data_IF_439815033053
#
_entry.id   IF_439815033053
#
_cell.length_a   1.000
_cell.length_b   1.000
_cell.length_c   1.000
_cell.angle_alpha   90.00
_cell.angle_beta   90.00
_cell.angle_gamma   90.00
#
_symmetry.space_group_name_H-M   'P 1'
#
loop_
_entity.id
_entity.type
_entity.pdbx_description
1 polymer ?
#
# COMPACT_ATOMS: atom_id res chain seq x y z
N UNK A 1 -20.89 -1.66 38.33
CA UNK A 1 -20.19 -0.95 39.56
C UNK A 1 -19.03 -1.94 40.19
N UNK A 2 -19.53 -2.91 41.07
CA UNK A 2 -18.27 -3.64 41.24
C UNK A 2 -17.92 -4.68 40.43
N UNK A 3 -18.80 -5.43 39.54
CA UNK A 3 -18.58 -6.10 38.75
C UNK A 3 -18.09 -6.09 37.51
N UNK A 4 -18.36 -4.88 37.29
CA UNK A 4 -17.70 -4.13 35.71
C UNK A 4 -16.25 -3.41 36.45
N UNK A 5 -15.60 -2.89 37.54
CA UNK A 5 -14.22 -2.98 37.84
C UNK A 5 -13.34 -4.09 37.56
N UNK A 6 -14.30 -5.30 38.22
CA UNK A 6 -13.90 -6.72 38.12
C UNK A 6 -13.40 -7.44 37.02
N UNK A 7 -14.62 -6.55 35.99
CA UNK A 7 -14.21 -6.97 34.46
C UNK A 7 -13.03 -6.44 33.82
N UNK A 8 -12.95 -5.04 33.63
CA UNK A 8 -12.14 -4.50 33.50
C UNK A 8 -10.35 -4.58 33.99
N UNK A 9 -10.36 -4.94 35.36
CA UNK A 9 -9.13 -5.66 36.18
C UNK A 9 -8.57 -6.68 35.67
N UNK A 10 -9.69 -7.87 35.12
CA UNK A 10 -9.46 -8.77 34.41
C UNK A 10 -8.99 -9.27 32.91
N UNK A 11 -9.46 -8.06 32.01
CA UNK A 11 -8.97 -7.86 30.90
C UNK A 11 -7.93 -6.89 30.90
N UNK A 12 -7.26 -6.03 31.39
CA UNK A 12 -6.43 -5.35 31.89
C UNK A 12 -5.23 -6.30 32.33
N UNK A 13 -5.48 -7.12 33.18
CA UNK A 13 -4.20 -8.07 33.71
C UNK A 13 -4.15 -9.50 32.46
N UNK A 14 -5.31 -9.65 31.30
CA UNK A 14 -5.16 -10.54 30.63
C UNK A 14 -4.14 -9.87 29.40
N UNK A 15 -4.78 -8.59 29.35
CA UNK A 15 -3.94 -7.54 27.90
C UNK A 15 -2.29 -7.30 28.24
N UNK A 16 -1.96 -7.29 30.00
CA UNK A 16 -0.32 -7.26 30.86
C UNK A 16 0.09 -8.47 30.45
N UNK A 17 -0.38 -9.66 30.25
CA UNK A 17 0.25 -11.12 30.43
C UNK A 17 0.47 -11.44 28.98
N UNK A 18 -0.31 -10.72 28.17
CA UNK A 18 -0.16 -10.76 26.44
C UNK A 18 0.69 -9.98 26.00
N UNK A 19 0.47 -9.15 26.33
CA UNK A 19 1.79 -7.99 25.97
C UNK A 19 2.96 -8.60 26.53
N UNK A 20 2.88 -9.28 27.74
CA UNK A 20 4.18 -9.26 28.02
C UNK A 20 4.98 -10.85 27.34
N UNK A 21 3.94 -12.44 26.81
CA UNK A 21 4.47 -12.69 25.80
C UNK A 21 4.35 -12.40 24.56
N UNK A 22 4.17 -11.49 24.00
CA UNK A 22 4.60 -10.63 22.65
C UNK A 22 5.93 -10.02 23.02
N UNK A 23 6.23 -9.18 23.98
CA UNK A 23 8.00 -9.06 24.07
C UNK A 23 8.89 -10.48 23.98
N UNK A 24 7.97 -11.01 24.50
CA UNK A 24 8.94 -12.04 24.90
C UNK A 24 9.26 -13.30 23.31
N UNK A 25 7.79 -13.31 22.81
CA UNK A 25 8.07 -13.73 21.29
C UNK A 25 8.75 -13.01 20.16
N UNK A 26 9.13 -11.44 20.68
CA UNK A 26 9.84 -10.35 19.77
C UNK A 26 10.81 -10.24 20.64
N UNK A 27 11.74 -10.99 21.44
CA UNK A 27 12.82 -11.12 22.24
C UNK A 27 13.29 -12.51 21.36
N UNK A 28 12.62 -13.33 21.57
CA UNK A 28 13.29 -15.05 20.93
C UNK A 28 13.75 -14.88 19.82
N UNK A 29 13.06 -14.11 18.72
CA UNK A 29 13.78 -14.07 17.02
C UNK A 29 14.54 -13.03 16.90
N UNK A 30 16.29 -13.39 17.26
CA UNK A 30 18.05 -13.57 16.81
C UNK A 30 18.25 -14.02 15.40
N UNK A 31 16.85 -14.15 14.98
CA UNK A 31 16.71 -14.59 12.98
C UNK A 31 15.84 -13.63 12.22
N UNK A 32 16.93 -12.62 11.67
CA UNK A 32 16.48 -11.98 10.31
C UNK A 32 16.05 -13.02 9.31
N UNK A 33 15.02 -13.88 9.05
CA UNK A 33 14.51 -14.68 8.06
C UNK A 33 12.62 -13.93 8.27
N UNK A 34 12.32 -13.11 6.56
CA UNK A 34 11.12 -12.91 6.17
C UNK A 34 9.94 -13.39 6.50
N UNK A 35 8.83 -12.89 6.87
CA UNK A 35 7.86 -14.07 6.61
C UNK A 35 7.65 -15.48 5.61
N UNK A 36 7.56 -16.06 6.37
CA UNK A 36 7.72 -17.53 6.31
C UNK A 36 5.86 -17.77 5.29
N UNK A 37 6.10 -17.40 4.04
CA UNK A 37 4.94 -17.87 3.37
C UNK A 37 4.76 -19.46 4.12
N UNK A 38 3.49 -19.74 4.82
CA UNK A 38 3.07 -20.87 5.98
C UNK A 38 3.36 -22.13 4.43
N UNK A 39 3.92 -22.97 4.99
CA UNK A 39 3.49 -24.28 4.07
C UNK A 39 2.82 -24.50 3.54
N UNK A 40 2.46 -24.82 2.07
CA UNK A 40 1.56 -24.47 1.42
C UNK A 40 0.41 -25.83 2.03
N UNK A 41 0.96 -26.68 3.00
CA UNK A 41 0.34 -27.86 3.54
C UNK A 41 0.00 -27.75 4.79
N UNK A 42 -0.30 -26.29 5.22
CA UNK A 42 -0.65 -25.57 6.47
C UNK A 42 -2.29 -25.94 6.59
N UNK A 43 -3.15 -26.35 6.89
CA UNK A 43 -4.28 -27.57 6.86
C UNK A 43 -5.04 -26.45 8.01
N UNK A 44 -5.05 -25.50 7.75
CA UNK A 44 -5.69 -24.22 9.36
C UNK A 44 -7.34 -24.74 8.44
N UNK A 45 -8.16 -25.15 9.21
CA UNK A 45 -9.71 -25.08 8.59
C UNK A 45 -10.55 -24.14 8.68
N UNK A 46 -11.09 -23.73 7.70
CA UNK A 46 -11.90 -22.60 7.82
C UNK A 46 -12.26 -22.21 8.96
N UNK A 47 -13.20 -22.69 9.53
CA UNK A 47 -13.45 -22.09 10.22
C UNK A 47 -12.30 -21.76 11.85
N UNK A 48 -11.63 -22.08 11.87
CA UNK A 48 -10.49 -21.43 12.58
C UNK A 48 -9.63 -20.67 11.72
N UNK A 49 -9.53 -20.41 10.55
CA UNK A 49 -9.09 -18.98 10.05
C UNK A 49 -9.34 -17.45 10.89
N UNK A 50 -8.41 -16.78 10.46
CA UNK A 50 -8.48 -15.45 10.95
C UNK A 50 -7.74 -14.71 9.52
N UNK A 51 -8.65 -13.53 9.64
CA UNK A 51 -8.34 -12.60 8.12
C UNK A 51 -8.58 -11.38 8.79
N UNK A 52 -7.65 -10.20 8.71
CA UNK A 52 -7.52 -8.82 8.94
C UNK A 52 -7.74 -8.42 7.40
N UNK A 53 -8.08 -7.38 6.89
CA UNK A 53 -7.96 -6.51 6.33
C UNK A 53 -7.74 -4.79 6.86
N UNK A 54 -6.18 -4.53 6.07
CA UNK A 54 -5.70 -3.29 6.68
C UNK A 54 -5.49 -2.08 5.20
N UNK A 55 -6.41 -1.20 5.72
CA UNK A 55 -6.69 0.08 5.43
C UNK A 55 -5.02 0.73 4.85
N UNK A 56 -4.02 0.75 3.75
CA UNK A 56 -2.81 1.16 4.35
C UNK A 56 -3.43 3.35 4.02
N UNK A 57 -2.95 3.63 4.22
CA UNK A 57 -3.12 5.21 4.05
C UNK A 57 -2.25 5.82 4.28
N UNK A 58 -1.66 7.13 3.25
CA UNK A 58 -0.65 7.85 3.23
C UNK A 58 -0.15 8.91 2.20
N UNK A 59 0.66 9.99 2.65
CA UNK A 59 0.55 10.97 1.45
C UNK A 59 1.51 9.96 0.54
N UNK A 60 1.79 10.70 -0.93
CA UNK A 60 3.17 10.23 -1.62
C UNK A 60 4.42 10.01 -1.11
N UNK A 61 5.17 9.19 -1.25
CA UNK A 61 6.43 8.80 -1.17
C UNK A 61 6.48 8.45 0.71
N UNK A 62 5.92 8.15 1.42
CA UNK A 62 5.76 8.19 2.97
C UNK A 62 6.34 6.92 2.98
N UNK A 63 6.49 5.90 1.80
CA UNK A 63 6.85 4.50 2.03
C UNK A 63 5.84 3.12 1.89
N UNK A 64 4.53 3.51 1.85
CA UNK A 64 4.05 2.12 1.67
C UNK A 64 4.52 1.35 1.01
N UNK A 65 4.38 1.41 -0.11
CA UNK A 65 5.10 -0.21 -0.99
C UNK A 65 6.02 -0.55 -0.14
N UNK A 66 6.86 0.48 0.53
CA UNK A 66 8.56 -0.28 0.53
C UNK A 66 7.91 -1.32 1.67
N UNK A 67 6.95 -0.85 2.64
CA UNK A 67 6.12 -1.12 3.75
C UNK A 67 5.47 -2.20 3.28
N UNK A 68 4.56 -2.86 2.52
CA UNK A 68 4.08 -3.86 2.16
C UNK A 68 5.10 -4.68 1.60
N UNK A 69 6.06 -4.92 0.67
CA UNK A 69 6.93 -5.22 0.32
C UNK A 69 8.17 -5.92 1.48
N UNK A 70 8.21 -5.22 2.37
CA UNK A 70 8.90 -5.65 4.18
C UNK A 70 8.26 -6.65 4.69
N UNK A 71 6.96 -6.26 4.97
CA UNK A 71 5.89 -7.44 5.43
C UNK A 71 6.01 -8.51 4.77
N UNK A 72 5.53 -8.26 3.31
CA UNK A 72 5.20 -9.32 2.98
C UNK A 72 6.63 -10.56 2.53
N UNK A 73 7.72 -9.78 2.34
CA UNK A 73 8.82 -10.45 2.46
C UNK A 73 9.25 -10.53 0.98
N UNK A 74 8.61 -10.68 0.14
CA UNK A 74 8.94 -10.49 -1.39
C UNK A 74 8.47 -8.98 -2.41
N UNK A 75 8.96 -8.96 -3.52
CA UNK A 75 9.46 -7.58 -3.83
C UNK A 75 7.81 -7.49 -5.09
N UNK A 76 6.24 -7.42 -4.62
CA UNK A 76 5.41 -7.41 -5.34
C UNK A 76 4.52 -6.36 -5.45
N UNK A 77 4.40 -5.08 -4.54
CA UNK A 77 4.34 -3.89 -5.38
C UNK A 77 5.13 -3.33 -5.54
N UNK A 78 5.01 -3.05 -7.16
CA UNK A 78 5.60 -1.48 -7.35
C UNK A 78 5.18 -0.47 -7.17
N UNK A 79 5.63 0.82 -6.52
CA UNK A 79 4.72 1.69 -6.04
C UNK A 79 4.35 2.04 -7.71
N UNK A 80 3.45 3.02 -8.01
CA UNK A 80 2.59 4.13 -8.90
C UNK A 80 1.99 4.97 -7.69
N UNK A 81 1.63 5.86 -7.44
CA UNK A 81 0.55 6.93 -6.86
C UNK A 81 -0.52 6.22 -8.20
N UNK A 82 -1.13 5.37 -8.20
CA UNK A 82 -2.57 5.54 -9.01
C UNK A 82 -3.61 6.92 -8.53
N UNK A 83 -3.15 7.40 -9.10
CA UNK A 83 -3.85 8.77 -9.46
C UNK A 83 -5.22 8.39 -10.14
N UNK A 84 -6.49 7.98 -9.44
CA UNK A 84 -7.47 7.67 -9.91
C UNK A 84 -8.24 6.26 -10.20
N UNK A 85 -7.89 5.64 -9.14
CA UNK A 85 -8.72 4.37 -8.42
C UNK A 85 -10.00 4.83 -8.20
N UNK A 86 -11.16 3.97 -8.59
CA UNK A 86 -11.89 3.92 -7.18
C UNK A 86 -12.44 2.81 -6.69
N UNK A 87 -11.39 1.83 -6.58
CA UNK A 87 -11.67 0.01 -6.37
C UNK A 87 -10.30 -0.25 -5.18
N UNK A 88 -10.67 -0.54 -4.17
CA UNK A 88 -9.57 -1.04 -3.13
C UNK A 88 -8.67 -2.17 -4.26
N UNK A 89 -7.83 -2.09 -3.87
CA UNK A 89 -6.82 -2.77 -4.68
C UNK A 89 -6.09 -3.75 -3.41
N UNK A 90 -6.02 -5.34 -3.36
CA UNK A 90 -4.66 -5.44 -2.46
C UNK A 90 -3.58 -5.63 -2.94
N UNK A 91 -3.02 -4.98 -1.72
CA UNK A 91 -1.50 -4.70 -1.80
C UNK A 91 -0.83 -5.23 -1.61
N UNK A 92 -1.15 -6.87 -1.01
CA UNK A 92 -0.56 -7.53 -0.49
C UNK A 92 -1.09 -8.75 0.83
N UNK A 93 -1.08 -9.73 0.87
CA UNK A 93 -1.18 -11.02 1.73
C UNK A 93 0.22 -11.15 2.71
N UNK A 94 0.17 -11.22 4.00
CA UNK A 94 0.81 -12.36 5.31
C UNK A 94 0.22 -12.94 5.82
N UNK A 95 0.57 -14.46 5.58
CA UNK A 95 -0.02 -14.85 6.50
C UNK A 95 0.86 -15.81 7.69
N UNK A 96 0.22 -15.75 9.31
CA UNK A 96 1.41 -16.20 9.85
C UNK A 96 0.34 -17.04 10.98
N UNK A 97 1.03 -18.60 11.07
CA UNK A 97 -0.08 -19.42 11.38
C UNK A 97 -1.60 -19.01 11.14
N UNK A 98 -2.74 -19.44 12.32
CA UNK A 98 -4.05 -18.86 11.86
C UNK A 98 -4.57 -17.79 11.20
N UNK A 99 -3.94 -16.74 11.27
CA UNK A 99 -4.08 -15.73 10.73
C UNK A 99 -3.46 -14.76 9.65
N UNK A 100 -4.35 -14.51 8.91
CA UNK A 100 -3.71 -13.62 7.48
C UNK A 100 -4.17 -12.06 7.35
N UNK A 101 -3.46 -11.20 7.75
CA UNK A 101 -3.31 -9.63 7.16
C UNK A 101 -3.05 -9.18 5.77
N UNK A 102 -4.11 -8.74 4.81
CA UNK A 102 -4.93 -8.78 4.00
C UNK A 102 -4.25 -7.14 3.70
N UNK A 103 -3.51 -6.34 3.25
CA UNK A 103 -2.67 -4.95 2.79
C UNK A 103 -3.81 -4.35 1.77
N UNK A 104 -4.57 -3.44 1.77
CA UNK A 104 -5.41 -3.09 0.68
C UNK A 104 -4.68 -1.33 0.76
N UNK A 105 -4.79 -0.91 -0.36
CA UNK A 105 -5.00 0.86 -0.99
C UNK A 105 -6.65 0.88 -1.04
N UNK A 106 -6.24 1.88 -0.58
CA UNK A 106 -7.34 2.86 -0.50
C UNK A 106 -7.20 4.18 -0.95
N UNK A 107 -7.46 4.15 -2.43
CA UNK A 107 -7.31 5.87 -3.36
C UNK A 107 -8.50 6.68 -3.09
N UNK A 108 -7.97 7.86 -2.91
CA UNK A 108 -9.03 8.41 -2.56
C UNK A 108 -9.08 9.27 -1.28
N UNK A 109 -8.41 8.78 -0.16
CA UNK A 109 -8.55 9.04 1.12
C UNK A 109 -7.61 10.45 1.36
N UNK A 110 -6.53 10.38 0.74
CA UNK A 110 -5.57 11.29 0.25
C UNK A 110 -6.86 12.67 -0.55
N UNK A 111 -7.02 13.48 0.37
CA UNK A 111 -8.50 14.71 -0.58
C UNK A 111 -7.92 15.28 -1.98
N UNK A 112 -9.00 15.69 -2.54
CA UNK A 112 -8.90 16.25 -3.71
C UNK A 112 -7.77 17.28 -4.09
N UNK A 113 -7.74 18.03 -3.09
CA UNK A 113 -6.87 19.14 -2.82
C UNK A 113 -5.58 18.67 -3.31
N UNK A 114 -4.88 17.45 -3.05
CA UNK A 114 -3.80 16.71 -3.18
C UNK A 114 -3.54 16.42 -4.70
N UNK A 115 -4.72 16.40 -5.63
CA UNK A 115 -4.34 16.31 -7.10
C UNK A 115 -5.03 17.59 -7.56
N UNK A 116 -4.33 18.46 -8.50
CA UNK A 116 -4.09 19.85 -9.06
C UNK A 116 -5.43 20.04 -9.85
N UNK A 117 -6.17 18.87 -10.09
CA UNK A 117 -7.22 18.90 -10.62
C UNK A 117 -8.76 18.77 -10.31
N UNK A 118 -9.78 19.95 -10.50
CA UNK A 118 -10.92 20.61 -9.54
C UNK A 118 -12.12 19.45 -9.76
N UNK A 119 -11.93 18.32 -10.87
CA UNK A 119 -12.95 17.36 -11.12
C UNK A 119 -12.99 16.18 -10.02
N UNK A 120 -12.63 16.38 -9.05
CA UNK A 120 -12.02 15.26 -7.76
C UNK A 120 -13.04 15.27 -6.80
N UNK A 121 -14.60 16.03 -6.89
CA UNK A 121 -14.93 16.22 -5.35
C UNK A 121 -15.41 14.89 -5.30
N UNK A 122 -16.09 14.42 -6.30
CA UNK A 122 -17.23 13.63 -6.03
C UNK A 122 -16.47 11.81 -5.73
N UNK A 123 -15.43 11.85 -5.34
CA UNK A 123 -14.34 10.59 -5.50
C UNK A 123 -13.80 10.52 -3.87
N UNK A 124 -13.89 11.79 -3.43
CA UNK A 124 -13.82 11.56 -1.76
C UNK A 124 -14.55 10.79 -0.82
N UNK A 125 -16.11 10.99 -1.09
CA UNK A 125 -17.00 9.83 -0.39
C UNK A 125 -17.35 8.45 -0.71
N UNK A 126 -16.60 8.19 -1.79
CA UNK A 126 -16.07 6.51 -2.37
C UNK A 126 -14.54 5.99 -1.77
N UNK A 127 -13.82 6.96 -1.07
CA UNK A 127 -13.17 6.71 -0.75
C UNK A 127 -13.01 6.44 0.91
N UNK A 128 -13.48 6.93 1.60
CA UNK A 128 -13.62 6.49 2.74
C UNK A 128 -15.03 5.56 3.06
N UNK A 129 -15.99 5.29 2.15
CA UNK A 129 -16.54 4.07 2.12
C UNK A 129 -15.60 2.88 1.96
N UNK A 130 -14.66 3.24 1.24
CA UNK A 130 -13.58 1.98 0.93
C UNK A 130 -13.37 1.46 2.40
N UNK A 131 -12.64 2.80 3.12
CA UNK A 131 -12.20 2.70 4.32
C UNK A 131 -12.82 1.77 5.17
N UNK A 132 -14.34 2.31 5.42
CA UNK A 132 -15.48 1.15 6.26
C UNK A 132 -15.04 -0.37 6.06
N UNK A 133 -15.17 -0.87 4.83
CA UNK A 133 -14.48 -2.18 4.44
C UNK A 133 -13.44 -2.90 5.31
N UNK A 134 -12.52 -2.40 5.84
CA UNK A 134 -11.36 -2.72 6.46
C UNK A 134 -11.46 -2.74 8.06
N UNK A 135 -10.78 -4.03 8.72
CA UNK A 135 -11.28 -3.76 9.82
C UNK A 135 -10.07 -2.91 10.61
N UNK A 136 -8.98 -2.79 9.95
CA UNK A 136 -8.48 -1.61 10.69
C UNK A 136 -7.76 -0.37 9.50
N UNK A 137 -6.73 0.74 10.03
CA UNK A 137 -6.52 1.42 9.02
C UNK A 137 -4.94 2.02 9.41
N UNK A 138 -4.22 1.45 8.45
CA UNK A 138 -2.63 2.00 8.98
C UNK A 138 -2.40 2.91 8.30
N UNK A 139 -1.87 4.34 9.11
CA UNK A 139 -1.79 5.33 8.33
C UNK A 139 0.23 5.75 8.58
N UNK A 140 0.70 5.79 7.52
CA UNK A 140 1.92 5.58 7.22
C UNK A 140 2.46 7.37 7.52
N UNK A 141 3.16 7.31 7.79
CA UNK A 141 4.17 9.32 7.57
C UNK A 141 5.55 8.88 7.42
N UNK A 142 6.24 9.80 6.30
CA UNK A 142 7.51 9.75 6.39
C UNK A 142 7.75 10.81 7.67
N UNK A 143 8.19 10.24 9.52
CA UNK A 143 8.51 10.63 10.30
C UNK A 143 9.88 11.77 10.44
N UNK A 144 10.79 11.34 9.52
CA UNK A 144 11.89 12.32 9.47
C UNK A 144 11.62 13.39 8.85
N UNK A 145 10.76 13.42 7.78
CA UNK A 145 10.83 14.70 6.62
C UNK A 145 9.28 15.49 7.44
N UNK A 146 8.67 14.77 8.61
CA UNK A 146 7.56 15.59 9.30
C UNK A 146 8.48 16.26 10.37
N UNK A 147 9.73 15.85 10.88
CA UNK A 147 10.44 16.50 12.08
C UNK A 147 11.14 17.89 11.43
N UNK A 148 11.25 17.70 10.25
CA UNK A 148 12.34 18.72 9.86
C UNK A 148 11.45 19.59 8.73
N UNK A 149 10.59 19.29 7.81
CA UNK A 149 9.59 20.30 7.21
C UNK A 149 8.10 19.55 7.26
N UNK A 150 7.87 19.88 8.44
CA UNK A 150 6.46 19.25 8.18
C UNK A 150 5.16 19.33 7.10
N UNK A 151 4.94 17.93 6.26
CA UNK A 151 3.83 18.27 4.95
C UNK A 151 2.54 18.22 5.66
N UNK A 152 1.75 19.75 5.32
CA UNK A 152 1.00 20.13 5.71
C UNK A 152 -0.66 19.07 5.17
N UNK A 153 -0.56 17.95 4.15
CA UNK A 153 -1.06 17.23 3.37
C UNK A 153 -1.24 15.94 4.53
N UNK A 154 -0.22 15.93 5.62
CA UNK A 154 -0.54 14.66 6.30
C UNK A 154 -1.43 14.96 7.14
N UNK A 155 -1.17 16.69 7.57
CA UNK A 155 -2.59 16.96 8.96
C UNK A 155 -3.61 16.77 8.11
N UNK A 156 -3.56 17.25 7.28
CA UNK A 156 -5.28 17.95 5.98
C UNK A 156 -5.75 16.14 5.97
N UNK A 157 -4.66 15.12 5.86
CA UNK A 157 -5.33 13.52 5.72
C UNK A 157 -5.95 13.39 6.84
N UNK A 158 -5.23 13.52 8.03
CA UNK A 158 -5.27 13.01 9.59
C UNK A 158 -6.58 13.55 10.00
N UNK A 159 -6.53 14.83 9.74
CA UNK A 159 -7.74 15.48 10.14
C UNK A 159 -9.24 15.20 9.08
N UNK A 160 -9.21 14.87 8.25
CA UNK A 160 -10.11 14.57 7.50
C UNK A 160 -10.57 12.98 7.48
N UNK A 161 -9.84 12.19 7.86
CA UNK A 161 -9.75 11.03 8.63
C UNK A 161 -10.83 11.30 9.62
N UNK A 162 -10.48 11.97 10.56
CA UNK A 162 -10.91 12.47 12.08
C UNK A 162 -12.63 12.75 11.48
N UNK A 163 -12.76 13.51 10.68
CA UNK A 163 -14.03 14.46 10.33
C UNK A 163 -14.76 13.42 9.73
N UNK A 164 -14.33 12.07 8.96
CA UNK A 164 -15.24 11.16 8.71
C UNK A 164 -15.55 10.09 9.70
N UNK A 165 -14.71 10.03 10.67
CA UNK A 165 -14.96 8.83 11.81
C UNK A 165 -15.73 9.44 12.42
N UNK A 166 -15.72 10.92 12.79
CA UNK A 166 -17.04 11.63 13.82
C UNK A 166 -18.05 11.76 12.51
N UNK A 167 -18.22 11.68 11.44
CA UNK A 167 -20.08 11.59 10.69
C UNK A 167 -20.54 10.30 10.66
N UNK A 168 -19.05 9.32 10.68
CA UNK A 168 -19.56 8.21 10.81
C UNK A 168 -19.45 6.81 12.22
N UNK A 169 -19.38 8.11 13.33
CA UNK A 169 -19.66 7.54 14.30
C UNK A 169 -21.03 7.00 15.18
N UNK A 170 -21.93 7.60 14.54
CA UNK A 170 -22.88 7.13 14.72
C UNK A 170 -24.23 7.33 13.18
N UNK A 171 -24.56 6.41 12.41
CA UNK A 171 -25.62 6.47 11.54
C UNK A 171 -26.10 4.64 11.83
N UNK A 172 -27.01 4.55 13.23
CA UNK A 172 -27.87 3.37 13.04
C UNK A 172 -28.69 3.09 11.62
N UNK A 173 -29.04 4.04 10.73
CA UNK A 173 -29.07 3.76 9.20
C UNK A 173 -28.36 3.02 8.45
N UNK A 174 -26.86 2.90 8.57
CA UNK A 174 -26.18 1.83 7.78
C UNK A 174 -24.88 0.76 8.61
N UNK A 175 -24.92 1.14 9.67
CA UNK A 175 -24.34 -0.26 10.45
C UNK A 175 -22.63 -0.03 10.45
N UNK A 176 -22.29 0.91 9.70
CA UNK A 176 -20.69 1.26 9.39
C UNK A 176 -20.07 2.00 10.43
N UNK A 177 -18.97 1.88 11.02
CA UNK A 177 -18.46 2.29 11.93
C UNK A 177 -16.72 2.67 11.03
N UNK A 178 -16.28 3.72 11.60
CA UNK A 178 -14.76 3.76 11.08
C UNK A 178 -14.01 3.05 11.60
N UNK A 179 -12.84 2.08 11.06
CA UNK A 179 -11.82 1.34 11.41
C UNK A 179 -10.85 1.62 12.65
N UNK A 180 -10.67 1.00 13.56
CA UNK A 180 -9.41 1.27 14.66
C UNK A 180 -8.25 1.81 13.91
N UNK A 181 -7.78 3.33 14.03
CA UNK A 181 -6.52 3.81 13.31
C UNK A 181 -5.30 3.01 13.98
N UNK A 182 -4.31 2.51 13.44
CA UNK A 182 -2.68 2.75 13.81
C UNK A 182 -1.65 3.28 13.04
N UNK A 183 -0.87 3.94 13.49
CA UNK A 183 0.32 5.30 13.01
C UNK A 183 1.82 4.18 12.81
N UNK A 184 2.01 4.30 11.55
CA UNK A 184 3.25 3.61 11.54
C UNK A 184 3.84 5.46 11.05
N UNK A 185 5.16 5.42 12.07
CA UNK A 185 5.82 6.52 11.53
C UNK A 185 7.14 5.88 11.28
N UNK A 186 7.31 6.01 9.69
CA UNK A 186 8.24 5.40 8.93
C UNK A 186 9.49 6.31 8.27
N UNK A 187 10.71 5.47 8.28
CA UNK A 187 12.20 6.18 8.00
C UNK A 187 13.01 6.75 9.14
N UNK A 188 12.45 6.08 10.32
CA UNK A 188 13.53 6.17 11.52
C UNK A 188 14.70 6.32 11.28
N UNK A 189 15.22 5.48 10.53
CA UNK A 189 16.61 4.89 10.43
C UNK A 189 17.48 6.40 9.94
N UNK A 190 16.65 7.36 9.34
CA UNK A 190 17.18 8.69 9.61
C UNK A 190 17.52 9.65 10.29
N UNK A 191 17.08 9.30 11.52
CA UNK A 191 17.26 9.63 12.89
C UNK A 191 18.64 8.97 13.30
N UNK A 192 19.31 10.21 13.67
CA UNK A 192 20.90 9.52 14.65
C UNK A 192 20.99 10.97 15.70
N UNK A 193 20.36 10.09 16.76
CA UNK A 193 20.86 10.83 18.16
C UNK A 193 20.10 11.25 19.36
N UNK A 194 20.50 12.06 20.43
CA UNK A 194 19.80 11.86 21.45
C UNK A 194 18.31 13.09 20.70
N UNK A 195 18.71 14.04 20.28
CA UNK A 195 17.70 15.44 19.89
C UNK A 195 16.57 14.82 18.77
N UNK A 196 17.10 13.58 17.87
CA UNK A 196 16.51 13.43 17.16
C UNK A 196 15.72 12.23 17.69
N UNK A 197 15.69 11.87 18.83
CA UNK A 197 14.24 10.96 19.68
C UNK A 197 13.40 11.76 19.93
N UNK A 198 13.76 12.97 20.61
CA UNK A 198 12.64 13.85 21.05
C UNK A 198 12.32 14.58 19.79
N UNK A 199 12.60 14.71 18.70
CA UNK A 199 11.83 14.88 17.60
C UNK A 199 11.11 13.79 17.06
N UNK A 200 10.93 12.71 17.23
CA UNK A 200 10.51 12.27 16.61
C UNK A 200 9.06 12.11 17.95
N UNK A 201 9.30 12.27 19.06
CA UNK A 201 8.29 12.00 20.03
C UNK A 201 7.07 13.18 19.55
N UNK A 202 8.22 14.30 19.39
CA UNK A 202 7.01 15.77 18.82
C UNK A 202 6.40 15.18 17.99
N UNK A 203 6.87 14.92 16.93
CA UNK A 203 5.84 14.38 15.57
C UNK A 203 4.84 13.38 15.94
N UNK A 204 5.19 12.33 16.79
CA UNK A 204 4.11 11.07 17.55
C UNK A 204 3.04 11.95 18.02
N UNK A 205 3.51 13.18 18.94
CA UNK A 205 2.08 14.07 19.73
C UNK A 205 1.80 14.71 19.17
N UNK A 206 2.04 15.30 17.92
CA UNK A 206 1.36 16.16 17.06
C UNK A 206 0.61 15.60 16.24
N UNK A 207 0.77 14.54 15.99
CA UNK A 207 -0.13 13.72 14.67
C UNK A 207 -1.12 13.13 15.66
N UNK A 208 -0.85 12.40 17.13
CA UNK A 208 -1.94 11.92 17.72
C UNK A 208 -2.80 12.96 18.21
N UNK A 209 -2.23 14.40 18.67
CA UNK A 209 -3.41 15.40 18.59
C UNK A 209 -4.25 15.59 17.78
N UNK A 210 -3.97 15.21 16.21
CA UNK A 210 -4.85 15.20 15.37
C UNK A 210 -6.13 14.58 14.97
N UNK A 211 -5.45 13.07 14.98
CA UNK A 211 -6.39 12.10 15.04
C UNK A 211 -6.13 10.98 15.86
N UNK A 212 -6.95 10.06 16.67
CA UNK A 212 -7.11 9.26 17.67
C UNK A 212 -6.57 7.88 17.23
N UNK A 213 -5.35 7.19 17.40
CA UNK A 213 -4.15 6.45 17.20
C UNK A 213 -4.71 5.12 18.29
N UNK A 214 -4.91 3.64 17.96
CA UNK A 214 -4.59 2.77 19.15
C UNK A 214 -3.18 2.78 19.36
N UNK A 215 -2.65 2.50 18.29
CA UNK A 215 -1.06 2.40 18.77
C UNK A 215 -0.02 3.41 17.71
N UNK A 216 1.13 3.51 18.29
CA UNK A 216 2.06 4.22 17.34
C UNK A 216 3.39 3.11 17.03
N UNK A 217 3.70 3.07 16.11
CA UNK A 217 5.05 2.10 15.59
C UNK A 217 5.97 3.32 15.06
N UNK A 218 6.89 3.29 16.04
CA UNK A 218 8.19 3.56 14.63
C UNK A 218 8.25 2.65 14.08
N UNK A 219 8.80 2.83 12.91
CA UNK A 219 9.63 1.59 11.85
C UNK A 219 9.98 1.98 10.90
N UNK A 220 11.32 1.03 10.34
CA UNK A 220 12.04 1.71 9.03
C UNK A 220 11.94 0.25 8.00
N UNK A 221 10.82 0.67 7.09
CA UNK A 221 10.52 -0.05 6.11
C UNK A 221 11.90 -0.66 5.24
N UNK A 222 12.79 0.51 5.07
CA UNK A 222 13.54 0.39 3.93
C UNK A 222 14.50 -1.11 4.83
N UNK A 223 14.71 -1.10 6.08
CA UNK A 223 15.82 -2.16 6.79
C UNK A 223 14.78 -2.82 7.87
N UNK A 224 13.43 -2.89 7.39
CA UNK A 224 12.95 -4.32 8.38
C UNK A 224 12.50 -3.79 10.05
N UNK A 225 13.13 -2.52 10.00
CA UNK A 225 13.06 -2.70 11.75
C UNK A 225 11.62 -2.07 11.85
N UNK A 226 11.28 -2.90 13.43
CA UNK A 226 9.99 -2.68 13.32
C UNK A 226 8.57 -2.88 13.03
N UNK A 227 9.04 -3.48 11.90
CA UNK A 227 7.83 -3.97 10.92
C UNK A 227 7.65 -5.24 11.32
N UNK A 228 7.84 -6.35 12.36
CA UNK A 228 7.61 -7.44 13.03
C UNK A 228 7.06 -6.81 14.07
N UNK A 229 6.83 -5.81 14.53
CA UNK A 229 6.09 -5.51 15.92
C UNK A 229 4.57 -4.90 15.85
N UNK A 230 4.63 -4.15 14.06
CA UNK A 230 3.65 -3.91 13.75
C UNK A 230 2.61 -4.98 13.04
N UNK A 231 3.35 -5.86 12.56
CA UNK A 231 2.66 -6.86 11.54
C UNK A 231 2.28 -7.87 12.64
N UNK A 232 2.42 -8.00 13.94
CA UNK A 232 2.29 -8.79 14.91
C UNK A 232 1.09 -8.22 15.86
N UNK A 233 0.69 -6.71 15.75
CA UNK A 233 -0.23 -6.22 16.28
C UNK A 233 -1.24 -6.16 15.27
N UNK A 234 -0.57 -5.89 13.88
CA UNK A 234 -1.78 -6.12 12.95
C UNK A 234 -2.60 -7.77 12.69
N UNK A 235 -2.01 -8.98 12.82
CA UNK A 235 -2.73 -9.97 12.83
C UNK A 235 -3.34 -10.50 14.11
N UNK A 236 -3.03 -9.92 15.32
CA UNK A 236 -3.67 -10.16 16.45
C UNK A 236 -5.22 -9.71 16.23
N UNK A 237 -5.80 -7.95 15.25
CA UNK A 237 -6.58 -7.97 15.51
C UNK A 237 -7.64 -8.79 14.21
N UNK A 238 -7.22 -9.77 13.86
CA UNK A 238 -7.55 -10.69 12.69
C UNK A 238 -9.25 -10.96 13.09
N UNK A 239 -10.29 -11.08 12.93
CA UNK A 239 -11.63 -11.58 12.68
C UNK A 239 -11.40 -13.05 12.61
N UNK A 240 -12.16 -13.85 13.35
CA UNK A 240 -12.61 -14.80 12.62
C UNK A 240 -13.30 -14.74 11.82
N UNK A 241 -12.88 -15.44 10.41
CA UNK A 241 -13.16 -15.66 9.12
C UNK A 241 -12.13 -16.05 8.14
N UNK A 242 -13.09 -16.78 6.76
CA UNK A 242 -11.37 -17.42 6.06
C UNK A 242 -10.73 -16.50 5.80
N UNK A 243 -9.62 -16.55 5.22
CA UNK A 243 -8.36 -16.24 4.87
C UNK A 243 -9.29 -15.16 3.68
N UNK A 244 -8.50 -14.17 2.63
CA UNK A 244 -9.28 -14.00 2.19
C UNK A 244 -8.24 -14.03 0.47
N UNK A 245 -7.01 -14.75 0.76
CA UNK A 245 -5.95 -15.59 -0.18
C UNK A 245 -5.59 -16.90 0.07
N UNK A 246 -5.21 -17.53 -0.80
CA UNK A 246 -4.32 -19.06 -0.23
C UNK A 246 -3.37 -18.87 0.86
N UNK A 247 -3.04 -19.52 1.50
CA UNK A 247 -2.25 -19.27 2.53
C UNK A 247 -0.96 -18.86 1.74
N UNK A 248 0.01 -19.68 0.62
CA UNK A 248 0.81 -19.30 -0.11
C UNK A 248 0.94 -17.84 -1.46
N UNK A 249 -0.61 -17.56 -1.27
CA UNK A 249 -0.16 -16.32 -2.16
C UNK A 249 -0.04 -15.20 -1.57
N UNK A 250 0.76 -14.18 -1.98
CA UNK A 250 1.25 -12.83 -1.68
C UNK A 250 0.19 -11.53 -2.28
N UNK A 251 -0.18 -11.90 -3.42
CA UNK A 251 -1.26 -11.09 -3.43
C UNK A 251 -2.18 -11.94 -4.63
N UNK A 252 -3.10 -11.58 -5.24
CA UNK A 252 -3.92 -11.21 -6.37
C UNK A 252 -3.94 -11.22 -7.60
N UNK A 253 -2.80 -10.16 -7.61
CA UNK A 253 -2.52 -10.21 -9.03
C UNK A 253 -2.20 -10.77 -10.02
N UNK A 254 -2.38 -10.99 -11.09
CA UNK A 254 -1.36 -11.93 -12.05
C UNK A 254 -0.17 -11.58 -12.04
N UNK A 255 0.74 -12.13 -12.70
CA UNK A 255 2.20 -12.02 -13.10
C UNK A 255 2.18 -10.68 -14.32
N UNK A 256 1.20 -10.69 -15.30
CA UNK A 256 0.92 -9.80 -15.73
C UNK A 256 0.98 -8.32 -15.04
N UNK A 257 -0.03 -8.39 -14.46
CA UNK A 257 -0.54 -7.06 -13.76
C UNK A 257 1.08 -6.46 -12.79
N UNK A 258 1.29 -8.03 -12.56
CA UNK A 258 2.80 -7.17 -11.62
C UNK A 258 3.51 -6.50 -12.18
N UNK A 259 3.91 -7.09 -13.43
CA UNK A 259 4.89 -6.73 -14.49
C UNK A 259 4.52 -5.31 -15.07
N UNK A 260 2.94 -5.16 -15.38
CA UNK A 260 2.36 -3.57 -15.64
C UNK A 260 2.83 -2.63 -14.94
N UNK A 261 2.73 -2.77 -12.91
CA UNK A 261 3.18 -2.34 -12.25
C UNK A 261 4.69 -2.26 -12.45
N UNK A 262 5.48 -2.69 -12.50
CA UNK A 262 6.79 -2.30 -12.43
C UNK A 262 7.31 -1.58 -13.40
N UNK A 263 6.67 -1.64 -14.81
CA UNK A 263 7.49 -1.09 -15.40
C UNK A 263 6.85 0.31 -15.55
N UNK A 264 5.64 0.95 -14.69
CA UNK A 264 4.42 1.89 -14.31
C UNK A 264 5.60 2.29 -13.19
N UNK A 265 5.97 2.20 -12.46
CA UNK A 265 6.93 2.38 -11.56
C UNK A 265 7.78 3.00 -11.91
N UNK A 266 8.41 2.29 -12.77
CA UNK A 266 9.98 2.99 -13.40
C UNK A 266 9.42 4.17 -14.22
N UNK A 267 8.45 3.79 -15.16
CA UNK A 267 8.54 5.67 -15.16
C UNK A 267 8.24 6.82 -14.39
N UNK A 268 7.37 6.48 -13.55
CA UNK A 268 6.81 7.28 -12.17
C UNK A 268 8.25 7.96 -11.83
N UNK A 269 9.09 6.83 -11.65
CA UNK A 269 10.74 7.32 -11.06
C UNK A 269 11.60 7.86 -11.71
N UNK A 270 11.78 7.69 -13.32
CA UNK A 270 12.58 8.78 -14.20
C UNK A 270 12.09 9.77 -14.47
N UNK A 271 10.61 9.85 -14.85
CA UNK A 271 9.66 10.93 -15.04
C UNK A 271 9.70 11.81 -13.72
N UNK A 272 10.05 13.17 -13.57
CA UNK A 272 9.39 14.22 -13.11
C UNK A 272 8.32 14.85 -13.51
N UNK A 273 7.41 15.92 -12.42
CA UNK A 273 6.51 16.42 -12.75
C UNK A 273 5.56 15.51 -13.04
N UNK A 274 3.88 16.12 -13.92
CA UNK A 274 2.46 15.46 -13.89
C UNK A 274 2.97 14.41 -14.94
N UNK A 275 3.81 14.38 -16.30
CA UNK A 275 4.28 13.27 -17.08
C UNK A 275 3.57 11.75 -16.96
N UNK A 276 4.14 11.48 -15.81
CA UNK A 276 4.39 10.07 -15.85
C UNK A 276 2.62 9.47 -15.44
N UNK A 277 1.27 10.48 -14.47
CA UNK A 277 0.37 10.52 -14.97
C UNK A 277 -0.71 9.99 -15.82
N UNK A 278 0.09 10.91 -17.12
CA UNK A 278 -0.44 10.07 -18.19
C UNK A 278 -0.40 9.29 -19.00
N UNK A 279 0.96 8.75 -18.72
CA UNK A 279 1.39 7.81 -19.38
C UNK A 279 0.92 6.16 -18.89
N UNK A 280 0.11 5.36 -19.62
CA UNK A 280 -0.75 3.92 -19.24
C UNK A 280 0.32 2.83 -19.84
N UNK A 281 1.37 2.06 -19.58
CA UNK A 281 1.77 1.03 -19.53
C UNK A 281 0.75 -0.24 -20.00
N UNK A 282 0.73 -0.91 -21.21
CA UNK A 282 -0.31 -1.83 -21.34
C UNK A 282 0.44 -2.37 -21.75
N UNK A 283 0.02 -4.09 -21.73
CA UNK A 283 0.68 -5.32 -21.80
C UNK A 283 -0.03 -5.68 -23.33
N UNK A 284 1.64 -6.01 -24.11
CA UNK A 284 1.31 -6.57 -25.69
C UNK A 284 1.05 -7.92 -25.89
N UNK A 285 2.04 -8.80 -25.39
CA UNK A 285 2.40 -10.20 -25.10
C UNK A 285 3.27 -10.82 -24.10
N UNK A 286 3.65 -11.97 -23.63
CA UNK A 286 3.92 -12.70 -22.45
C UNK A 286 4.82 -14.09 -23.50
N UNK A 287 5.61 -14.69 -23.63
CA UNK A 287 6.44 -16.22 -23.98
C UNK A 287 6.99 -16.50 -23.30
N UNK A 288 6.84 -17.54 -22.61
CA UNK A 288 7.56 -18.27 -22.12
C UNK A 288 9.30 -19.06 -22.83
N UNK A 289 10.05 -18.76 -22.67
CA UNK A 289 11.37 -19.32 -23.51
C UNK A 289 11.59 -21.34 -22.93
N UNK A 290 12.41 -21.78 -24.11
CA UNK A 290 12.36 -23.14 -23.25
C UNK A 290 13.90 -23.04 -22.53
N UNK A 291 14.47 -21.60 -21.80
CA UNK A 291 15.40 -21.73 -21.62
C UNK A 291 14.90 -21.08 -20.13
N UNK A 292 13.69 -21.66 -19.98
CA UNK A 292 12.87 -20.77 -18.58
C UNK A 292 12.66 -19.72 -18.60
N UNK A 293 13.41 -18.78 -19.43
CA UNK A 293 13.40 -16.87 -19.59
C UNK A 293 11.84 -16.21 -19.74
N UNK A 294 11.42 -15.56 -19.81
CA UNK A 294 10.42 -14.84 -20.27
C UNK A 294 10.62 -13.39 -20.82
N UNK A 295 9.89 -13.42 -22.28
CA UNK A 295 9.93 -12.12 -22.71
C UNK A 295 8.42 -11.77 -22.60
N UNK A 296 8.51 -10.49 -22.18
CA UNK A 296 7.32 -9.65 -21.63
C UNK A 296 7.30 -8.18 -22.91
N UNK A 297 6.05 -8.36 -23.24
CA UNK A 297 6.25 -7.16 -24.36
C UNK A 297 5.64 -6.18 -23.94
N UNK A 298 5.89 -4.64 -23.74
CA UNK A 298 4.59 -3.52 -23.34
C UNK A 298 5.26 -2.50 -23.78
N UNK A 299 3.68 -1.60 -24.17
CA UNK A 299 3.49 -0.14 -24.87
C UNK A 299 3.18 0.51 -23.70
N UNK A 300 3.94 1.64 -24.10
CA UNK A 300 3.86 2.78 -23.42
C UNK A 300 2.96 3.65 -24.35
N UNK A 301 1.48 3.86 -23.45
CA UNK A 301 0.95 4.83 -24.70
C UNK A 301 0.56 5.98 -23.72
N UNK A 302 0.92 7.23 -24.69
CA UNK A 302 1.21 8.54 -24.07
C UNK A 302 0.07 9.05 -25.11
N UNK A 303 -0.22 10.42 -24.30
CA UNK A 303 -1.36 11.35 -25.01
C UNK A 303 -0.39 12.54 -26.58
N UNK A 304 0.75 12.33 -26.07
CA UNK A 304 0.95 13.53 -27.52
C UNK A 304 2.40 13.31 -27.91
N UNK A 305 2.56 13.94 -29.33
CA UNK A 305 3.72 13.35 -29.97
C UNK A 305 5.09 14.28 -29.40
N UNK A 306 4.84 15.34 -28.78
CA UNK A 306 6.02 15.79 -27.63
C UNK A 306 6.41 14.87 -26.36
N UNK A 307 5.18 14.52 -26.29
CA UNK A 307 4.88 13.45 -24.76
C UNK A 307 5.71 12.11 -25.51
N UNK A 308 5.92 12.06 -26.28
CA UNK A 308 6.61 10.75 -27.16
C UNK A 308 7.77 10.76 -27.15
N UNK A 309 8.36 12.01 -27.30
CA UNK A 309 9.89 12.26 -27.77
C UNK A 309 10.50 12.44 -26.31
N UNK A 310 9.58 13.05 -25.05
CA UNK A 310 10.03 13.30 -23.85
C UNK A 310 10.37 11.73 -23.07
N UNK A 311 9.64 10.59 -23.34
CA UNK A 311 9.83 9.16 -22.71
C UNK A 311 10.43 8.40 -23.77
N UNK A 312 10.80 8.84 -24.67
CA UNK A 312 11.65 8.05 -25.44
C UNK A 312 13.32 8.82 -25.36
N UNK A 313 13.07 10.20 -25.39
CA UNK A 313 14.45 10.63 -24.94
C UNK A 313 15.74 10.54 -25.81
N UNK A 314 16.56 11.40 -25.86
CA UNK A 314 17.81 11.62 -26.78
C UNK A 314 18.24 9.90 -26.57
N UNK A 315 18.39 9.66 -28.40
CA UNK A 315 19.04 8.18 -29.06
C UNK A 315 17.88 7.26 -27.89
N UNK A 316 17.12 7.21 -26.87
CA UNK A 316 16.08 6.13 -26.52
C UNK A 316 16.76 6.28 -25.01
N UNK A 317 17.52 7.50 -24.69
CA UNK A 317 18.42 7.00 -23.18
C UNK A 317 17.27 6.81 -21.68
N UNK A 318 16.10 7.94 -22.47
CA UNK A 318 15.04 7.46 -21.16
C UNK A 318 14.34 6.41 -20.99
N UNK A 319 13.55 6.14 -21.88
CA UNK A 319 13.17 4.22 -22.49
C UNK A 319 14.11 3.50 -22.09
N UNK A 320 15.13 3.40 -22.38
CA UNK A 320 16.37 2.49 -22.20
C UNK A 320 16.45 2.27 -20.34
N UNK A 321 16.82 3.59 -19.84
CA UNK A 321 17.05 3.25 -18.71
C UNK A 321 15.10 2.85 -17.89
N UNK A 322 14.36 3.12 -18.25
CA UNK A 322 13.07 2.66 -17.69
C UNK A 322 13.38 0.89 -17.58
N UNK A 323 13.34 0.70 -19.02
CA UNK A 323 13.87 -0.82 -19.37
C UNK A 323 14.61 -1.17 -18.58
N UNK A 324 15.73 -1.02 -18.25
CA UNK A 324 17.11 -1.61 -17.22
C UNK A 324 16.30 -1.29 -15.96
N UNK A 325 15.91 -0.49 -15.46
CA UNK A 325 15.46 -0.51 -13.99
C UNK A 325 14.17 -1.77 -14.14
N UNK A 326 12.81 -1.53 -14.62
CA UNK A 326 11.81 -2.35 -14.56
C UNK A 326 12.55 -4.00 -14.78
N UNK A 327 13.44 -4.47 -15.74
CA UNK A 327 13.83 -5.58 -16.05
C UNK A 327 14.76 -5.93 -14.68
N UNK A 328 15.31 -5.31 -14.20
CA UNK A 328 15.86 -5.43 -13.00
C UNK A 328 15.00 -5.72 -11.84
N UNK A 329 14.26 -5.18 -11.51
CA UNK A 329 13.28 -5.75 -10.73
C UNK A 329 12.42 -6.89 -11.12
N UNK A 330 11.92 -7.12 -12.49
CA UNK A 330 11.18 -8.40 -12.86
C UNK A 330 11.84 -9.51 -12.47
N UNK A 331 13.23 -9.33 -12.76
CA UNK A 331 14.13 -10.78 -12.50
C UNK A 331 14.29 -11.31 -11.20
N UNK A 332 14.18 -10.06 -10.42
CA UNK A 332 14.50 -10.43 -9.01
C UNK A 332 13.06 -10.99 -8.16
N UNK A 333 11.95 -10.43 -8.87
CA UNK A 333 10.15 -10.87 -8.51
C UNK A 333 10.16 -12.20 -9.33
N UNK A 334 10.28 -12.59 -10.34
CA UNK A 334 10.11 -13.63 -10.86
C UNK A 334 11.10 -15.30 -10.65
N UNK A 335 12.52 -14.17 -10.32
CA UNK A 335 13.61 -15.58 -10.30
C UNK A 335 14.13 -16.09 -11.40
N UNK A 336 13.67 -15.32 -12.57
CA UNK A 336 14.18 -15.84 -13.79
C UNK A 336 14.48 -14.54 -14.19
N UNK A 337 15.56 -14.90 -15.68
CA UNK A 337 16.15 -13.98 -16.52
C UNK A 337 14.22 -13.83 -17.46
N UNK A 338 14.61 -12.17 -17.71
CA UNK A 338 13.76 -11.03 -18.17
C UNK A 338 14.08 -10.47 -19.29
N UNK A 339 13.10 -10.82 -21.02
CA UNK A 339 13.26 -9.81 -21.95
C UNK A 339 12.43 -8.61 -21.86
N UNK A 340 12.60 -7.96 -21.51
CA UNK A 340 11.77 -6.52 -21.84
C UNK A 340 11.62 -6.26 -22.79
N UNK A 341 10.68 -6.07 -23.62
CA UNK A 341 10.45 -4.91 -24.75
C UNK A 341 9.60 -3.96 -24.12
N UNK A 342 9.72 -2.65 -24.40
CA UNK A 342 9.23 -1.65 -24.07
C UNK A 342 9.16 -0.51 -25.59
N UNK A 343 7.84 -0.21 -26.22
CA UNK A 343 7.44 0.20 -27.30
C UNK A 343 6.69 1.53 -26.55
N UNK A 344 6.79 2.69 -27.41
CA UNK A 344 6.03 3.88 -26.93
C UNK A 344 4.86 4.30 -28.50
N UNK A 345 3.51 4.22 -28.13
CA UNK A 345 2.24 4.97 -29.22
C UNK A 345 1.57 6.17 -28.34
N UNK A 346 1.49 6.62 -29.49
CA UNK A 346 0.48 8.10 -29.24
C UNK A 346 -0.66 7.97 -28.91
N UNK A 347 -2.09 7.63 -28.55
CA UNK A 347 -3.18 7.27 -28.31
C UNK A 347 -3.64 8.14 -29.59
N UNK A 348 -4.52 7.23 -30.51
CA UNK A 348 -5.51 7.96 -31.04
C UNK A 348 -6.60 8.41 -30.39
N UNK A 349 -6.79 9.56 -31.25
CA UNK A 349 -7.95 10.30 -30.80
C UNK A 349 -9.09 9.79 -31.89
N UNK A 350 -10.07 8.94 -31.23
CA UNK A 350 -11.37 8.39 -32.32
C UNK A 350 -12.45 9.89 -32.03
N UNK A 351 -12.24 10.03 -33.71
CA UNK A 351 -13.00 11.34 -34.02
C UNK A 351 -13.99 10.92 -33.90
N UNK A 352 -15.06 9.98 -33.89
CA UNK A 352 -16.33 9.59 -33.76
C UNK A 352 -16.69 9.85 -32.42
N UNK A 353 -18.20 10.47 -32.23
CA UNK A 353 -18.80 11.08 -31.09
C UNK A 353 -18.51 12.29 -30.30
N UNK A 354 -18.47 13.35 -31.04
CA UNK A 354 -19.21 15.00 -30.73
C UNK A 354 -20.73 14.55 -30.46
N UNK A 355 -20.78 13.77 -29.54
CA UNK A 355 -22.45 13.87 -29.16
C UNK A 355 -22.98 12.95 -28.31
N UNK A 356 -22.45 12.35 -27.09
CA UNK A 356 -23.09 12.03 -26.01
C UNK A 356 -22.89 11.82 -24.81
N UNK A 357 -22.70 12.38 -23.81
CA UNK A 357 -21.70 11.67 -22.32
C UNK A 357 -22.46 10.02 -22.56
N UNK A 358 -21.52 9.35 -21.94
CA UNK A 358 -21.62 8.09 -20.92
C UNK A 358 -20.25 7.25 -20.95
N UNK A 359 -20.01 6.83 -19.74
CA UNK A 359 -18.71 6.39 -19.42
C UNK A 359 -17.81 5.53 -20.38
N UNK A 360 -17.10 5.08 -20.50
CA UNK A 360 -15.66 4.40 -21.33
C UNK A 360 -15.75 3.70 -20.42
N UNK A 361 -16.32 2.01 -20.78
CA UNK A 361 -15.93 1.01 -19.99
C UNK A 361 -14.71 0.62 -21.50
N UNK A 362 -13.46 0.20 -20.89
CA UNK A 362 -12.57 -0.47 -22.04
C UNK A 362 -13.38 -1.87 -22.27
N UNK A 363 -13.40 -1.79 -23.27
CA UNK A 363 -13.83 -3.33 -24.32
C UNK A 363 -12.18 -3.33 -24.98
N UNK A 364 -10.99 -4.10 -24.17
CA UNK A 364 -10.07 -4.81 -25.04
C UNK A 364 -10.22 -5.99 -25.61
N UNK A 365 -10.25 -6.38 -27.20
CA UNK A 365 -10.20 -7.55 -27.56
C UNK A 365 -8.61 -8.18 -27.64
#
# INVERSE_FOLDING_TARGET
MAREKAREEVESEAWVKERARLENLANSSRLTHHAVALDPDATVPERDQRCVRVGVVGVPNAGKSQLVNTLVGAQICAVSAKTNTTRVETLGAVTRGDAQAVLLDLPGVVGPEHYRNPTHATKVSSAWAAAAQCDLLLFIVDANRQARRPDPRVVDLLASARANLERLKYTEVTGLSMPPAVLALNKVDLFRGAEDREALKRVARALAAVHPFEDIFPISAAKGRGTDALLSHLLLRAPLRPWDLPPSAVTDKSMVDQAIEVVRESVYRRLHQELPYSIVPVHDSWTNFDDGSYRIEQTLVVDSVPMKQIVVGTRGSVIGQIGIRARTVLEKMFSRRVHLVLNVKVRKKNNSLRGKARTTEFELY
#
